data_IF_889910153377
#
_entry.id   IF_889910153377
#
_cell.length_a   1.000
_cell.length_b   1.000
_cell.length_c   1.000
_cell.angle_alpha   90.00
_cell.angle_beta   90.00
_cell.angle_gamma   90.00
#
_symmetry.space_group_name_H-M   'P 1'
#
loop_
_entity.id
_entity.type
_entity.pdbx_description
1 polymer ?
#
# COMPACT_ATOMS: atom_id res chain seq x y z
N UNK A 1 21.98 21.21 15.50
CA UNK A 1 22.22 22.15 16.99
C UNK A 1 20.44 21.98 17.34
N UNK A 2 20.50 20.45 18.56
CA UNK A 2 21.44 20.46 19.91
C UNK A 2 20.69 19.00 19.85
N UNK A 3 21.89 17.94 19.30
CA UNK A 3 21.57 16.68 19.62
C UNK A 3 22.25 16.35 21.41
N UNK A 4 21.66 16.72 22.22
CA UNK A 4 21.86 16.93 23.87
C UNK A 4 20.93 16.08 24.40
N UNK A 5 20.08 15.27 24.31
CA UNK A 5 19.33 14.25 25.12
C UNK A 5 19.79 12.81 25.05
N UNK A 6 20.58 12.21 24.28
CA UNK A 6 20.58 10.54 24.31
C UNK A 6 22.30 10.43 24.78
N UNK A 7 23.55 11.78 24.97
CA UNK A 7 24.57 11.39 25.15
C UNK A 7 24.41 11.75 26.89
N UNK A 8 23.94 12.90 27.45
CA UNK A 8 23.90 13.22 28.49
C UNK A 8 23.56 12.11 30.01
N UNK A 9 22.36 11.95 29.37
CA UNK A 9 21.48 9.93 30.01
C UNK A 9 22.20 8.97 29.87
N UNK A 10 23.04 8.36 28.67
CA UNK A 10 23.60 7.75 29.20
C UNK A 10 25.07 7.74 29.98
N UNK A 11 25.58 8.79 30.10
CA UNK A 11 26.63 9.55 30.64
C UNK A 11 26.32 9.42 32.18
N UNK A 12 24.91 9.86 32.55
CA UNK A 12 24.60 9.91 33.90
C UNK A 12 24.27 8.82 34.49
N UNK A 13 23.45 7.75 33.48
CA UNK A 13 23.28 5.99 33.86
C UNK A 13 24.90 5.49 34.24
N UNK A 14 26.16 5.68 33.49
CA UNK A 14 27.25 5.10 33.56
C UNK A 14 27.63 5.71 34.67
N UNK A 15 27.54 7.45 35.25
CA UNK A 15 28.07 7.59 36.44
C UNK A 15 27.63 6.82 37.53
N UNK A 16 25.99 6.49 37.32
CA UNK A 16 25.57 5.83 38.80
C UNK A 16 25.37 4.30 39.02
N UNK A 17 26.33 3.51 37.46
CA UNK A 17 26.28 1.92 37.65
C UNK A 17 27.89 2.16 38.53
N UNK A 18 28.89 3.48 37.89
CA UNK A 18 29.97 3.22 38.32
C UNK A 18 29.98 3.38 40.10
N UNK A 19 28.94 4.33 40.31
CA UNK A 19 29.20 4.67 41.73
C UNK A 19 28.29 3.30 42.97
N UNK A 20 27.41 2.96 42.44
CA UNK A 20 26.75 1.46 42.73
C UNK A 20 27.90 0.57 42.75
N UNK A 21 29.22 0.33 42.19
CA UNK A 21 30.12 -0.68 41.85
C UNK A 21 31.15 -0.81 42.63
N UNK A 22 31.49 0.56 43.66
CA UNK A 22 31.97 0.54 44.60
C UNK A 22 32.25 -0.49 45.83
N UNK A 23 33.12 -1.03 46.59
CA UNK A 23 32.93 -1.87 47.63
C UNK A 23 32.62 -1.05 49.04
N UNK A 24 31.17 -1.71 49.17
CA UNK A 24 30.38 -1.10 50.93
C UNK A 24 29.05 -0.82 50.24
N UNK A 25 28.53 -0.86 49.25
CA UNK A 25 27.25 -0.48 48.46
C UNK A 25 26.45 -1.96 48.52
N UNK A 26 26.72 -3.24 48.96
CA UNK A 26 26.18 -4.35 48.53
C UNK A 26 25.20 -4.86 49.49
N UNK A 27 24.60 -4.54 49.56
CA UNK A 27 23.05 -4.83 50.61
C UNK A 27 22.18 -3.61 50.59
N UNK A 28 21.12 -4.23 50.37
CA UNK A 28 19.49 -3.51 50.81
C UNK A 28 18.93 -2.46 49.85
N UNK A 29 17.46 -2.71 48.92
CA UNK A 29 17.11 -1.78 48.53
C UNK A 29 17.65 -0.05 48.17
N UNK A 30 18.16 0.13 47.32
CA UNK A 30 18.45 1.67 47.10
C UNK A 30 17.33 1.72 45.90
N UNK A 31 16.55 2.69 46.63
CA UNK A 31 15.64 3.49 45.65
C UNK A 31 16.58 4.64 45.30
N UNK A 32 16.49 4.72 43.51
CA UNK A 32 17.45 6.32 43.15
C UNK A 32 16.73 6.74 42.22
N UNK A 33 16.08 8.33 42.69
CA UNK A 33 15.37 9.16 42.31
C UNK A 33 16.24 9.58 41.29
N UNK A 34 16.43 9.48 40.30
CA UNK A 34 16.79 10.18 38.96
C UNK A 34 15.73 11.43 38.64
N UNK A 35 15.75 12.43 39.01
CA UNK A 35 14.93 14.20 38.05
C UNK A 35 15.93 14.21 36.76
N UNK A 36 15.00 13.95 35.62
CA UNK A 36 14.98 14.15 34.32
C UNK A 36 14.46 15.28 33.89
N UNK A 37 15.01 16.24 33.91
CA UNK A 37 14.75 17.43 33.31
C UNK A 37 14.66 17.64 31.96
N UNK A 38 13.47 17.01 30.87
CA UNK A 38 13.09 17.12 29.47
C UNK A 38 12.19 18.47 29.38
N UNK A 39 12.66 19.63 29.01
CA UNK A 39 12.37 20.29 28.80
C UNK A 39 11.20 21.13 29.74
N UNK A 40 10.11 21.66 29.72
CA UNK A 40 9.08 22.46 30.27
C UNK A 40 8.78 21.37 32.03
N UNK A 41 8.72 20.37 31.82
CA UNK A 41 8.48 19.39 32.72
C UNK A 41 8.81 18.56 33.73
N UNK A 42 8.96 18.64 34.65
CA UNK A 42 9.69 17.97 36.06
C UNK A 42 9.08 16.63 36.07
N UNK A 43 9.42 15.16 36.32
CA UNK A 43 8.41 13.98 36.35
C UNK A 43 9.62 13.32 37.00
N UNK A 44 9.60 12.59 38.03
CA UNK A 44 10.69 11.50 38.94
C UNK A 44 9.85 10.58 38.63
N UNK A 45 10.99 9.76 37.84
CA UNK A 45 10.71 7.91 38.29
C UNK A 45 11.31 7.43 39.02
N UNK A 46 10.49 6.79 39.89
CA UNK A 46 11.12 5.64 41.10
C UNK A 46 11.01 4.22 40.62
N UNK A 47 12.42 3.61 40.96
CA UNK A 47 12.88 2.62 39.85
C UNK A 47 13.14 1.72 41.60
N UNK A 48 12.37 0.51 41.59
CA UNK A 48 13.14 -0.18 42.73
C UNK A 48 14.16 -1.15 42.63
N UNK A 49 14.04 -1.68 41.54
CA UNK A 49 15.58 -2.57 41.39
C UNK A 49 15.94 -2.60 40.21
N UNK A 50 17.55 -2.23 40.16
CA UNK A 50 18.27 -2.09 38.74
C UNK A 50 19.36 -3.58 38.58
N UNK A 51 19.20 -4.36 37.77
CA UNK A 51 20.41 -5.80 37.74
C UNK A 51 21.41 -5.20 36.55
N UNK A 52 22.80 -5.09 36.38
CA UNK A 52 23.42 -4.52 35.11
C UNK A 52 24.63 -5.76 35.22
N UNK A 53 24.15 -7.17 34.16
CA UNK A 53 25.15 -7.64 33.68
C UNK A 53 25.84 -6.91 32.39
N UNK A 54 27.37 -7.52 32.27
CA UNK A 54 27.97 -6.84 31.69
C UNK A 54 27.84 -6.80 30.25
N UNK A 55 28.08 -5.17 29.43
CA UNK A 55 27.70 -5.47 28.00
C UNK A 55 26.86 -5.59 27.13
N UNK A 56 26.45 -3.66 27.15
CA UNK A 56 25.08 -3.56 25.88
C UNK A 56 23.85 -4.14 26.25
N UNK A 57 23.04 -3.88 27.51
CA UNK A 57 21.82 -4.28 27.44
C UNK A 57 21.26 -4.28 28.87
N UNK A 58 20.57 -3.55 29.41
CA UNK A 58 19.46 -3.70 30.39
C UNK A 58 18.70 -4.14 30.54
N UNK A 59 18.05 -5.41 31.42
CA UNK A 59 17.13 -5.84 31.35
C UNK A 59 16.44 -5.99 33.10
N UNK A 60 15.45 -5.57 33.27
CA UNK A 60 14.42 -5.54 33.65
C UNK A 60 13.52 -6.38 34.11
N UNK A 61 13.68 -7.50 35.06
CA UNK A 61 12.56 -8.62 35.74
C UNK A 61 11.60 -8.42 36.96
N UNK A 62 10.82 -8.62 36.95
CA UNK A 62 9.90 -8.76 38.05
C UNK A 62 8.78 -10.52 37.71
N UNK A 63 8.28 -10.99 39.02
CA UNK A 63 7.87 -12.33 38.45
C UNK A 63 6.45 -12.71 37.74
N UNK A 64 6.18 -11.60 36.35
CA UNK A 64 5.23 -12.09 35.75
C UNK A 64 5.56 -11.98 34.31
N UNK A 65 6.13 -12.55 32.96
CA UNK A 65 6.18 -12.57 31.72
C UNK A 65 6.46 -11.02 31.57
N UNK A 66 7.72 -11.34 30.25
CA UNK A 66 8.32 -10.48 30.10
C UNK A 66 7.82 -9.30 29.53
N UNK A 67 7.86 -8.17 29.29
CA UNK A 67 7.63 -6.95 28.73
C UNK A 67 9.13 -6.08 27.99
N UNK A 68 8.79 -6.42 26.67
CA UNK A 68 9.46 -5.23 25.65
C UNK A 68 9.52 -3.91 25.85
N UNK A 69 10.08 -3.04 26.78
CA UNK A 69 9.62 -1.31 26.60
C UNK A 69 10.33 -1.06 25.41
N UNK A 70 9.46 -0.91 24.45
CA UNK A 70 9.15 0.23 23.31
C UNK A 70 8.76 1.46 23.87
N UNK A 71 9.52 2.29 23.79
CA UNK A 71 9.42 4.14 24.33
C UNK A 71 8.07 4.64 22.80
N UNK A 72 7.19 4.55 23.54
CA UNK A 72 5.43 4.47 22.74
C UNK A 72 5.89 5.16 21.26
N UNK A 73 5.69 4.80 20.51
CA UNK A 73 5.07 5.34 18.92
C UNK A 73 3.53 5.28 19.18
N UNK A 74 3.12 6.27 19.53
CA UNK A 74 1.12 6.16 19.00
C UNK A 74 0.94 5.62 17.48
N UNK A 75 0.09 4.67 17.46
CA UNK A 75 -0.38 3.95 16.21
C UNK A 75 -1.76 4.18 16.25
N UNK A 76 -2.06 5.10 15.34
CA UNK A 76 -3.41 5.33 14.65
C UNK A 76 -4.04 4.49 13.65
N UNK A 77 -4.90 4.66 13.68
CA UNK A 77 -5.48 3.45 12.69
C UNK A 77 -6.58 4.99 12.35
N UNK A 78 -6.67 5.63 11.11
CA UNK A 78 -7.52 6.24 10.33
C UNK A 78 -8.50 5.34 9.63
N UNK A 79 -9.49 4.51 9.96
CA UNK A 79 -10.41 3.40 9.80
C UNK A 79 -11.43 3.87 9.01
N UNK A 80 -11.25 3.72 7.78
CA UNK A 80 -12.77 3.48 6.60
C UNK A 80 -13.99 3.21 7.29
N UNK A 81 -15.37 3.37 6.71
CA UNK A 81 -16.72 3.03 7.74
C UNK A 81 -17.22 2.26 7.05
N UNK A 82 -16.93 1.10 5.85
CA UNK A 82 -17.78 0.21 5.99
C UNK A 82 -18.04 -0.95 6.81
N UNK A 83 -19.47 -0.76 7.60
CA UNK A 83 -19.21 -1.61 8.45
C UNK A 83 -18.98 -2.98 8.31
N UNK A 84 -17.53 -3.14 9.06
CA UNK A 84 -17.23 -4.80 8.65
C UNK A 84 -16.74 -4.97 10.04
N UNK A 85 -16.79 -6.31 9.82
CA UNK A 85 -16.16 -6.79 11.08
C UNK A 85 -14.60 -6.61 11.49
N UNK A 86 -14.46 -6.57 10.85
CA UNK A 86 -12.57 -6.46 9.91
C UNK A 86 -12.08 -5.21 11.62
N UNK A 87 -12.97 -4.10 11.36
CA UNK A 87 -12.18 -3.03 11.59
C UNK A 87 -12.32 -3.49 13.55
N UNK A 88 -13.58 -3.92 13.93
CA UNK A 88 -13.71 -4.34 15.42
C UNK A 88 -12.61 -5.46 15.81
N UNK A 89 -12.45 -5.97 15.06
CA UNK A 89 -11.47 -7.53 15.11
C UNK A 89 -9.81 -7.05 14.63
N UNK A 90 -9.70 -5.75 14.10
CA UNK A 90 -8.61 -5.02 14.43
C UNK A 90 -8.06 -4.62 15.48
N UNK A 91 -8.90 -4.11 16.31
CA UNK A 91 -8.83 -3.41 17.52
C UNK A 91 -8.89 -4.56 18.94
N UNK A 92 -9.41 -5.39 18.68
CA UNK A 92 -9.02 -6.60 19.73
C UNK A 92 -7.81 -7.23 19.33
N UNK A 93 -7.25 -6.83 18.26
CA UNK A 93 -5.61 -7.33 17.88
C UNK A 93 -4.40 -6.54 18.16
N UNK A 94 -4.91 -5.43 17.86
CA UNK A 94 -3.19 -4.62 17.90
C UNK A 94 -4.51 -2.95 18.93
N UNK A 95 -3.42 -2.41 19.58
CA UNK A 95 -3.77 -1.15 19.86
C UNK A 95 -3.78 0.02 18.99
N UNK A 96 -4.75 0.52 18.67
CA UNK A 96 -4.94 1.81 17.45
C UNK A 96 -6.08 2.30 17.31
N UNK A 97 -5.84 3.36 17.76
CA UNK A 97 -7.18 4.64 17.61
C UNK A 97 -7.85 4.27 16.10
N UNK A 98 -9.18 4.47 16.50
CA UNK A 98 -10.09 4.17 15.34
C UNK A 98 -11.30 5.58 15.20
N UNK A 99 -10.59 6.02 14.04
CA UNK A 99 -11.99 7.55 13.60
C UNK A 99 -12.53 6.73 12.99
N UNK A 100 -13.75 6.33 12.16
CA UNK A 100 -14.72 6.24 11.73
C UNK A 100 -15.48 7.25 10.36
N UNK A 101 -15.29 7.87 9.63
CA UNK A 101 -16.04 8.97 9.01
C UNK A 101 -17.49 8.24 8.33
N UNK A 102 -18.30 9.54 8.66
CA UNK A 102 -19.75 9.40 8.34
C UNK A 102 -19.70 8.91 6.69
N UNK A 103 -18.74 9.58 5.77
CA UNK A 103 -19.18 9.58 4.45
C UNK A 103 -17.80 9.05 3.77
N UNK A 104 -17.82 8.36 2.32
CA UNK A 104 -16.73 7.88 2.13
C UNK A 104 -15.52 8.98 1.52
N UNK A 105 -16.09 10.40 1.56
CA UNK A 105 -15.43 11.47 0.87
C UNK A 105 -14.64 12.18 2.13
N UNK A 106 -14.78 11.69 3.36
CA UNK A 106 -13.86 12.41 4.14
C UNK A 106 -13.15 11.23 4.49
N UNK A 107 -12.40 10.07 3.55
CA UNK A 107 -11.21 9.26 4.01
C UNK A 107 -10.28 10.16 3.70
N UNK A 108 -9.85 10.82 2.21
CA UNK A 108 -9.01 11.13 2.35
C UNK A 108 -8.62 12.09 3.07
N UNK A 109 -9.10 13.01 3.73
CA UNK A 109 -9.07 14.45 4.63
C UNK A 109 -8.65 13.66 5.68
N UNK A 110 -9.55 12.57 6.60
CA UNK A 110 -8.45 12.16 7.45
C UNK A 110 -7.23 11.75 7.41
N UNK A 111 -6.96 10.49 6.50
CA UNK A 111 -6.01 9.95 5.91
C UNK A 111 -4.73 11.04 5.99
N UNK A 112 -4.99 12.47 5.29
CA UNK A 112 -4.11 13.64 5.16
C UNK A 112 -3.85 14.03 6.74
N UNK A 113 -5.31 14.23 7.50
CA UNK A 113 -4.71 14.85 8.92
C UNK A 113 -3.83 14.21 9.55
N UNK A 114 -3.94 12.52 9.31
CA UNK A 114 -2.90 11.65 10.48
C UNK A 114 -2.11 11.97 9.47
N UNK A 115 -1.46 12.18 8.54
CA UNK A 115 -0.32 11.85 7.35
C UNK A 115 0.76 13.30 7.84
N UNK A 116 0.07 14.40 8.48
CA UNK A 116 0.58 15.51 9.34
C UNK A 116 1.15 15.51 10.69
N UNK A 117 0.11 14.60 11.27
CA UNK A 117 0.61 14.26 12.49
C UNK A 117 1.35 13.86 12.75
N UNK A 118 2.61 14.33 13.98
CA UNK A 118 4.14 13.91 14.08
C UNK A 118 3.93 12.45 15.07
N UNK A 119 2.65 12.18 16.06
CA UNK A 119 2.08 11.21 16.70
C UNK A 119 1.59 9.76 15.83
N UNK A 120 1.69 9.80 14.90
CA UNK A 120 0.89 9.05 13.57
C UNK A 120 1.61 8.35 12.57
N UNK A 121 2.51 7.12 12.77
CA UNK A 121 3.40 6.36 11.91
C UNK A 121 2.69 5.51 10.69
N UNK A 122 1.51 5.09 11.34
CA UNK A 122 0.58 4.22 10.44
C UNK A 122 -0.59 4.37 10.42
N UNK A 123 -1.01 4.54 8.97
CA UNK A 123 -2.47 4.26 8.92
C UNK A 123 -3.30 3.27 8.41
N UNK A 124 -4.17 2.68 8.99
CA UNK A 124 -4.60 1.07 8.77
C UNK A 124 -5.93 1.16 7.80
N UNK A 125 -6.05 1.00 6.68
CA UNK A 125 -6.59 1.79 4.96
C UNK A 125 -7.91 -0.20 5.20
N UNK A 126 -8.86 -0.11 6.35
CA UNK A 126 -9.67 -0.66 6.25
C UNK A 126 -10.88 -1.00 5.02
N UNK A 127 -10.80 -1.61 4.21
CA UNK A 127 -11.79 -1.72 3.15
C UNK A 127 -11.32 -2.52 1.66
N UNK A 128 -11.80 -2.06 0.48
CA UNK A 128 -11.60 -2.50 -0.37
C UNK A 128 -10.44 -1.85 -1.31
N UNK A 129 -9.76 -2.24 -2.65
CA UNK A 129 -8.54 -1.54 -2.69
C UNK A 129 -8.71 -0.37 -2.96
N UNK A 130 -10.05 0.54 -3.63
CA UNK A 130 -10.74 1.66 -3.46
C UNK A 130 -9.84 2.52 -2.00
N UNK A 131 -10.86 2.00 -0.94
CA UNK A 131 -10.42 2.23 0.25
C UNK A 131 -8.54 2.81 0.75
N UNK A 132 -8.27 1.56 0.17
CA UNK A 132 -6.65 1.99 -0.36
C UNK A 132 -6.21 2.85 -0.91
N UNK A 133 -6.36 2.40 -1.97
CA UNK A 133 -6.49 3.48 -2.91
C UNK A 133 -6.05 5.05 -2.36
N UNK A 134 -7.49 5.60 -1.93
CA UNK A 134 -7.72 6.88 -1.28
C UNK A 134 -6.74 7.30 -0.30
N UNK A 135 -6.47 6.52 0.68
CA UNK A 135 -5.59 6.56 1.74
C UNK A 135 -4.16 6.40 1.35
N UNK A 136 -3.86 5.93 0.80
CA UNK A 136 -2.35 5.86 -0.13
C UNK A 136 -2.11 7.14 -0.87
N UNK A 137 -2.75 7.40 -2.03
CA UNK A 137 -2.99 8.68 -2.56
C UNK A 137 -2.70 9.82 -1.30
N UNK A 138 -3.44 10.21 -0.43
CA UNK A 138 -3.71 10.80 0.54
C UNK A 138 -2.34 11.07 1.75
N UNK A 139 -1.54 10.40 1.97
CA UNK A 139 -0.33 9.92 2.79
C UNK A 139 0.72 9.97 1.91
N UNK A 140 0.58 9.81 0.58
CA UNK A 140 1.66 9.78 -0.44
C UNK A 140 3.11 10.90 -0.26
N UNK A 141 4.42 10.62 -0.24
CA UNK A 141 5.36 11.24 0.27
C UNK A 141 5.36 11.81 1.91
N UNK A 142 4.67 11.26 2.36
CA UNK A 142 4.87 11.52 3.95
C UNK A 142 5.32 10.37 4.77
N UNK A 143 5.83 10.72 5.95
CA UNK A 143 7.07 9.66 6.58
C UNK A 143 5.56 8.24 6.97
N UNK A 144 4.24 8.66 6.81
CA UNK A 144 2.96 7.80 7.74
C UNK A 144 3.01 6.48 6.60
N UNK A 145 2.82 5.22 7.05
CA UNK A 145 2.92 4.11 6.51
C UNK A 145 1.74 3.74 5.96
N UNK A 146 1.08 2.80 5.39
CA UNK A 146 0.04 2.25 5.17
C UNK A 146 -0.14 0.59 5.38
N UNK A 147 -1.11 0.87 6.33
CA UNK A 147 -1.68 -1.09 6.37
C UNK A 147 -2.87 -1.12 6.27
N UNK A 148 -2.19 -2.17 4.96
CA UNK A 148 -4.21 -2.81 4.17
C UNK A 148 -4.40 -3.80 5.41
N UNK A 149 -5.71 -3.62 5.39
CA UNK A 149 -6.62 -3.87 6.44
C UNK A 149 -8.14 -4.87 5.01
N UNK A 150 -8.14 -6.09 4.94
CA UNK A 150 -8.41 -6.83 3.77
C UNK A 150 -10.38 -6.28 4.25
N UNK A 151 -11.01 -5.49 3.46
CA UNK A 151 -12.09 -5.48 3.70
C UNK A 151 -13.21 -5.46 2.63
N UNK A 152 -12.87 -5.50 1.20
CA UNK A 152 -13.16 -5.85 0.35
C UNK A 152 -13.51 -6.91 -0.37
N UNK A 153 -14.34 -6.99 -1.76
CA UNK A 153 -14.43 -7.82 -2.46
C UNK A 153 -12.84 -8.64 -3.24
N UNK A 154 -12.22 -7.97 -3.97
CA UNK A 154 -11.55 -8.30 -4.37
C UNK A 154 -9.89 -8.53 -3.78
N UNK A 155 -9.36 -7.28 -2.77
CA UNK A 155 -8.15 -7.22 -2.01
C UNK A 155 -7.45 -7.72 -3.10
N UNK A 156 -6.91 -7.26 -4.31
CA UNK A 156 -5.79 -7.70 -4.89
C UNK A 156 -4.17 -6.98 -4.12
N UNK A 157 -4.36 -5.43 -4.03
CA UNK A 157 -3.25 -5.02 -3.18
C UNK A 157 -2.73 -5.85 -1.67
N UNK A 158 -3.51 -6.26 -0.87
CA UNK A 158 -3.37 -7.01 0.21
C UNK A 158 -2.71 -8.65 -0.58
N UNK A 159 -3.51 -9.23 -1.07
CA UNK A 159 -2.64 -10.36 -1.48
C UNK A 159 -1.37 -10.02 -2.23
N UNK A 160 -1.30 -9.06 -2.68
CA UNK A 160 0.22 -9.11 -3.31
C UNK A 160 1.29 -8.60 -2.28
N UNK A 161 0.55 -8.53 -1.19
CA UNK A 161 1.54 -8.41 -0.06
C UNK A 161 1.60 -9.52 0.78
N UNK A 162 0.77 -10.22 0.94
CA UNK A 162 0.83 -11.23 1.68
C UNK A 162 -0.21 -11.00 3.01
N UNK A 163 -1.50 -10.18 2.63
CA UNK A 163 -2.16 -9.53 3.57
C UNK A 163 -4.06 -10.07 3.15
N UNK A 164 -4.22 -11.59 3.65
CA UNK A 164 -5.42 -12.04 2.81
C UNK A 164 -6.63 -12.11 3.91
N UNK A 165 -5.98 -11.34 5.33
CA UNK A 165 -6.73 -11.39 6.65
C UNK A 165 -6.59 -10.02 7.64
N UNK A 166 -7.67 -9.93 8.16
CA UNK A 166 -7.43 -9.06 9.42
C UNK A 166 -6.08 -9.46 10.46
N UNK A 167 -5.71 -10.72 10.65
CA UNK A 167 -4.82 -11.19 11.38
C UNK A 167 -3.40 -10.86 10.73
N UNK A 168 -3.43 -11.10 9.49
CA UNK A 168 -1.82 -11.06 8.94
C UNK A 168 -1.78 -9.62 8.78
N UNK A 169 -2.80 -8.72 8.62
CA UNK A 169 -2.84 -7.37 9.15
C UNK A 169 -2.26 -6.66 9.93
N UNK A 170 -3.09 -7.32 11.38
CA UNK A 170 -2.43 -7.20 12.43
C UNK A 170 -1.01 -7.51 12.65
N UNK A 171 0.04 -8.48 12.44
CA UNK A 171 0.63 -9.12 12.54
C UNK A 171 1.79 -8.12 11.43
N UNK A 172 1.50 -7.94 10.54
CA UNK A 172 2.45 -6.65 10.16
C UNK A 172 2.32 -5.39 10.13
N UNK A 173 1.26 -4.84 10.96
CA UNK A 173 0.78 -3.85 12.22
C UNK A 173 2.60 -3.64 13.00
N UNK A 174 2.07 -5.46 13.79
CA UNK A 174 3.18 -5.31 15.14
C UNK A 174 4.73 -5.48 14.59
N UNK A 175 4.81 -6.30 13.37
CA UNK A 175 5.96 -6.33 13.10
C UNK A 175 7.09 -5.06 12.72
N UNK A 176 6.06 -4.42 12.33
CA UNK A 176 6.29 -2.93 11.83
C UNK A 176 7.59 -2.62 10.70
N UNK A 177 7.45 -3.75 10.06
CA UNK A 177 8.38 -3.57 8.89
C UNK A 177 7.64 -3.01 7.95
N UNK A 178 8.05 -2.31 7.01
CA UNK A 178 7.52 -1.14 5.74
C UNK A 178 8.14 -1.69 4.44
N UNK A 179 7.35 -1.72 3.43
CA UNK A 179 7.80 -1.50 1.92
C UNK A 179 8.09 -0.70 1.40
N UNK A 180 8.75 0.06 0.88
CA UNK A 180 8.25 0.94 -0.56
C UNK A 180 7.55 0.42 -1.56
N UNK A 181 6.56 1.47 -1.67
CA UNK A 181 5.54 1.47 -2.77
C UNK A 181 5.40 2.20 -4.03
N UNK A 182 5.55 2.65 -5.11
CA UNK A 182 5.68 2.89 -6.37
C UNK A 182 3.96 3.58 -5.81
N UNK A 183 3.22 5.04 -6.18
CA UNK A 183 2.35 5.73 -6.76
C UNK A 183 2.40 6.01 -7.81
N UNK A 184 1.16 5.23 -9.11
CA UNK A 184 1.19 5.77 -10.45
C UNK A 184 0.06 6.62 -10.25
N UNK A 185 0.23 6.86 -11.16
CA UNK A 185 -1.16 8.21 -11.76
C UNK A 185 -1.30 8.40 -13.07
N UNK A 186 -3.35 8.17 -13.49
CA UNK A 186 -3.29 8.30 -14.65
C UNK A 186 -4.23 9.22 -14.77
N UNK A 187 -3.71 10.80 -16.12
CA UNK A 187 -4.67 11.62 -15.47
C UNK A 187 -4.26 12.52 -14.68
N UNK A 188 -3.45 12.62 -13.56
CA UNK A 188 -3.50 13.02 -12.74
C UNK A 188 -4.19 12.02 -11.51
N UNK A 189 -5.11 11.12 -11.61
CA UNK A 189 -5.73 10.13 -10.87
C UNK A 189 -4.74 9.56 -10.79
N UNK A 190 -4.66 9.02 -8.88
CA UNK A 190 -3.56 8.44 -8.44
C UNK A 190 -4.53 6.65 -8.75
N UNK A 191 -3.34 5.81 -8.44
CA UNK A 191 -4.13 3.99 -9.07
C UNK A 191 -2.82 3.47 -8.71
N UNK A 192 -3.15 2.36 -7.55
CA UNK A 192 -2.32 1.49 -7.17
C UNK A 192 -1.94 -0.05 -7.95
N UNK A 193 -2.82 -0.70 -8.90
CA UNK A 193 -2.44 -1.75 -9.59
C UNK A 193 -2.49 -1.61 -10.62
N UNK A 194 -3.42 -0.77 -11.36
CA UNK A 194 -3.75 -0.81 -13.19
C UNK A 194 -4.62 -0.06 -13.90
N UNK A 195 -3.88 0.49 -14.59
CA UNK A 195 -4.94 1.36 -15.82
C UNK A 195 -4.78 0.36 -17.18
N UNK A 196 -5.81 0.66 -17.83
CA UNK A 196 -5.93 0.21 -19.10
C UNK A 196 -6.61 1.64 -19.84
N UNK A 197 -6.47 1.42 -21.44
CA UNK A 197 -7.15 1.94 -22.54
C UNK A 197 -7.84 0.75 -23.81
N UNK A 198 -8.93 1.24 -24.36
CA UNK A 198 -9.19 0.09 -25.70
C UNK A 198 -10.35 -0.70 -24.78
N UNK A 199 -10.03 -2.24 -25.32
CA UNK A 199 -11.09 -3.15 -24.96
C UNK A 199 -11.38 -3.34 -23.67
N UNK A 200 -10.08 -3.38 -22.89
CA UNK A 200 -9.84 -4.07 -21.68
C UNK A 200 -10.69 -2.90 -20.46
N UNK A 201 -10.39 -2.41 -21.14
CA UNK A 201 -11.83 -0.83 -19.99
C UNK A 201 -12.53 -0.55 -20.63
N UNK A 202 -13.11 -1.13 -21.82
CA UNK A 202 -14.72 -0.96 -22.37
C UNK A 202 -15.30 -2.62 -22.01
N UNK A 203 -14.43 -3.73 -21.55
CA UNK A 203 -15.28 -4.51 -20.66
C UNK A 203 -15.41 -4.16 -19.38
N UNK A 204 -14.81 -3.37 -19.05
CA UNK A 204 -14.89 -3.09 -17.64
C UNK A 204 -16.03 -2.45 -17.03
N UNK A 205 -16.11 -1.17 -17.93
CA UNK A 205 -17.47 -0.17 -18.00
C UNK A 205 -18.47 -0.72 -18.47
N UNK A 206 -18.67 -1.65 -19.38
CA UNK A 206 -19.66 -3.10 -19.36
C UNK A 206 -20.48 -3.52 -18.82
N UNK A 207 -19.64 -3.86 -18.27
CA UNK A 207 -19.81 -5.11 -16.60
C UNK A 207 -19.93 -4.25 -15.54
N UNK A 208 -19.66 -2.83 -15.15
CA UNK A 208 -19.84 -2.14 -14.01
C UNK A 208 -21.40 -1.49 -14.27
N UNK A 209 -22.38 -0.90 -15.30
CA UNK A 209 -22.98 -0.38 -15.40
C UNK A 209 -24.14 -1.49 -15.59
N UNK A 210 -24.28 -2.76 -15.73
CA UNK A 210 -25.02 -3.78 -15.87
C UNK A 210 -25.12 -5.01 -15.25
N UNK A 211 -24.13 -5.39 -14.57
CA UNK A 211 -23.94 -6.61 -13.67
C UNK A 211 -24.74 -6.01 -11.84
N UNK A 212 -24.64 -4.87 -11.68
CA UNK A 212 -25.41 -4.22 -10.97
C UNK A 212 -26.88 -5.02 -11.04
N UNK A 213 -27.65 -5.98 -13.04
CA UNK A 213 -29.02 -5.67 -12.75
C UNK A 213 -28.77 -7.34 -13.01
N UNK A 214 -27.95 -8.17 -13.35
CA UNK A 214 -27.97 -9.76 -13.84
C UNK A 214 -26.92 -10.53 -13.33
N UNK A 215 -25.83 -9.93 -12.22
CA UNK A 215 -25.22 -11.11 -11.55
C UNK A 215 -24.15 -11.97 -12.41
N UNK A 216 -23.28 -12.51 -12.34
CA UNK A 216 -22.19 -13.31 -12.46
C UNK A 216 -21.91 -13.92 -14.02
N UNK A 217 -23.42 -14.41 -14.68
CA UNK A 217 -23.77 -14.82 -15.88
C UNK A 217 -23.91 -13.15 -16.63
N UNK A 218 -24.73 -12.46 -16.42
CA UNK A 218 -24.27 -11.06 -17.05
C UNK A 218 -22.93 -10.57 -17.21
N UNK A 219 -22.14 -10.56 -16.68
CA UNK A 219 -20.68 -10.07 -16.49
C UNK A 219 -19.96 -10.70 -17.59
N UNK A 220 -20.16 -12.20 -17.28
CA UNK A 220 -19.44 -13.16 -18.96
C UNK A 220 -19.97 -12.71 -20.15
N UNK A 221 -21.09 -12.53 -20.20
CA UNK A 221 -21.77 -12.52 -21.48
C UNK A 221 -21.39 -11.31 -22.13
N UNK A 222 -21.16 -10.08 -21.33
CA UNK A 222 -21.08 -8.42 -21.26
C UNK A 222 -19.88 -8.76 -22.13
N UNK A 223 -19.04 -8.77 -21.17
CA UNK A 223 -17.24 -9.34 -21.55
C UNK A 223 -17.26 -9.90 -23.08
N UNK A 224 -17.84 -10.62 -23.25
CA UNK A 224 -17.56 -11.63 -24.05
C UNK A 224 -18.30 -10.88 -25.44
N UNK A 225 -19.54 -10.07 -25.05
CA UNK A 225 -19.96 -8.99 -26.58
C UNK A 225 -18.67 -8.50 -26.85
N UNK A 226 -18.34 -7.07 -26.01
CA UNK A 226 -17.74 -5.79 -26.48
C UNK A 226 -16.08 -6.48 -26.50
N UNK A 227 -15.87 -7.92 -26.35
CA UNK A 227 -15.07 -8.48 -27.58
C UNK A 227 -15.39 -8.88 -29.01
N UNK A 228 -16.90 -9.47 -29.07
CA UNK A 228 -17.14 -9.59 -30.04
C UNK A 228 -17.82 -8.28 -31.00
N UNK A 229 -17.50 -7.07 -30.14
CA UNK A 229 -17.60 -5.46 -31.12
C UNK A 229 -16.20 -5.26 -31.40
N UNK A 230 -15.04 -5.66 -30.74
CA UNK A 230 -13.86 -4.86 -30.63
C UNK A 230 -13.09 -4.99 -32.16
N UNK A 231 -12.37 -3.97 -32.36
CA UNK A 231 -11.51 -3.67 -33.64
C UNK A 231 -10.07 -2.53 -33.14
N UNK A 232 -9.05 -3.45 -33.92
CA UNK A 232 -8.28 -2.83 -33.15
C UNK A 232 -8.74 -1.30 -33.80
N UNK A 233 -7.73 -0.42 -32.95
CA UNK A 233 -7.44 1.01 -33.52
C UNK A 233 -6.04 1.82 -33.52
N UNK A 234 -5.67 2.29 -34.61
CA UNK A 234 -4.33 2.78 -33.98
C UNK A 234 -4.24 3.27 -33.48
N UNK A 235 -3.19 3.41 -31.97
CA UNK A 235 -2.34 3.44 -31.42
C UNK A 235 -0.90 4.49 -31.22
N UNK A 236 -0.46 5.38 -30.48
CA UNK A 236 0.55 5.53 -30.50
C UNK A 236 0.81 5.47 -29.27
N UNK A 237 2.04 4.61 -28.56
CA UNK A 237 2.81 4.83 -27.25
C UNK A 237 4.01 5.15 -27.22
N UNK A 238 3.86 6.43 -26.53
CA UNK A 238 5.44 6.89 -25.97
C UNK A 238 5.63 7.00 -24.31
N UNK A 239 6.89 6.24 -24.12
CA UNK A 239 7.49 5.48 -22.94
C UNK A 239 9.01 6.57 -22.94
N UNK A 240 8.77 7.46 -22.07
CA UNK A 240 10.20 8.03 -21.69
C UNK A 240 10.59 9.15 -22.72
N UNK A 241 9.81 9.55 -23.47
CA UNK A 241 9.79 10.07 -24.77
C UNK A 241 10.12 9.85 -25.95
N UNK A 242 10.20 8.65 -25.69
CA UNK A 242 10.75 7.92 -26.93
C UNK A 242 9.20 7.06 -28.01
N UNK A 243 8.45 6.57 -28.87
CA UNK A 243 7.77 6.13 -29.39
C UNK A 243 8.00 4.62 -29.26
N UNK A 244 7.73 4.23 -28.67
CA UNK A 244 7.85 2.48 -28.22
C UNK A 244 6.75 1.48 -29.28
N UNK A 245 5.93 1.90 -29.73
CA UNK A 245 4.73 1.49 -30.21
C UNK A 245 3.82 2.27 -31.42
N UNK A 246 3.37 2.00 -32.50
CA UNK A 246 2.67 2.66 -33.05
C UNK A 246 1.99 2.41 -34.41
N UNK A 247 1.17 1.88 -34.11
CA UNK A 247 0.19 0.60 -34.95
C UNK A 247 -1.50 0.26 -34.74
N UNK A 248 -2.05 -0.40 -34.92
CA UNK A 248 -3.31 -1.04 -34.66
C UNK A 248 -3.06 -1.75 -33.07
N UNK A 249 -3.94 -1.33 -32.23
CA UNK A 249 -4.40 -2.37 -31.27
C UNK A 249 -5.52 -2.50 -30.71
N UNK A 250 -5.51 -3.32 -30.04
CA UNK A 250 -6.87 -3.68 -28.88
C UNK A 250 -7.09 -2.77 -27.25
N UNK A 251 -5.97 -3.16 -27.00
CA UNK A 251 -5.96 -2.60 -25.69
C UNK A 251 -4.28 -2.11 -25.37
N UNK A 252 -3.80 -1.23 -24.25
CA UNK A 252 -2.89 -1.03 -23.62
C UNK A 252 -3.63 -0.63 -22.50
N UNK A 253 -2.23 -1.37 -21.53
CA UNK A 253 -2.17 -1.59 -20.12
C UNK A 253 -1.05 -1.12 -19.57
N UNK A 254 -0.82 -0.15 -18.59
CA UNK A 254 -0.29 0.27 -17.88
C UNK A 254 -0.28 0.11 -16.83
N UNK A 255 0.72 -0.93 -15.71
CA UNK A 255 1.00 -1.70 -14.85
C UNK A 255 1.65 -1.10 -13.73
N UNK A 256 1.06 -0.98 -12.11
CA UNK A 256 2.16 -1.03 -11.34
C UNK A 256 2.12 -2.42 -10.61
N UNK A 257 1.17 -3.09 -10.68
CA UNK A 257 1.17 -4.60 -9.90
C UNK A 257 1.04 -5.39 -11.37
N UNK A 258 1.79 -6.25 -11.63
CA UNK A 258 1.93 -7.68 -12.42
C UNK A 258 1.09 -8.15 -12.48
N UNK A 259 0.43 -8.74 -11.63
CA UNK A 259 -1.20 -9.36 -11.55
C UNK A 259 -2.34 -9.44 -11.80
N UNK A 260 -3.68 -9.67 -12.08
CA UNK A 260 -4.59 -9.30 -11.66
C UNK A 260 -5.63 -10.14 -11.78
N UNK A 261 -6.28 -9.68 -11.24
CA UNK A 261 -7.79 -10.08 -11.17
C UNK A 261 -8.15 -10.97 -10.01
N UNK A 262 -8.66 -12.79 -9.46
CA UNK A 262 -8.96 -12.79 -8.11
C UNK A 262 -7.97 -14.39 -8.53
N UNK A 263 -6.98 -14.77 -9.60
CA UNK A 263 -6.40 -16.33 -9.84
C UNK A 263 -5.35 -16.10 -10.42
N UNK A 264 -4.45 -14.87 -9.47
CA UNK A 264 -2.80 -14.55 -9.65
C UNK A 264 -2.32 -14.48 -11.21
N UNK A 265 -3.39 -14.14 -12.26
CA UNK A 265 -2.85 -13.69 -13.49
C UNK A 265 -1.70 -12.78 -13.65
N UNK A 266 -0.68 -13.15 -13.65
CA UNK A 266 0.33 -12.29 -13.79
C UNK A 266 0.63 -12.18 -15.58
N UNK A 267 0.48 -11.05 -15.89
CA UNK A 267 0.22 -10.46 -17.16
C UNK A 267 1.32 -9.62 -17.41
N UNK A 268 2.08 -8.78 -16.61
CA UNK A 268 3.75 -8.34 -16.17
C UNK A 268 4.40 -9.37 -15.27
N UNK A 269 4.89 -10.08 -15.61
CA UNK A 269 5.76 -11.42 -14.32
C UNK A 269 7.01 -10.08 -13.58
N UNK A 270 7.55 -9.61 -14.24
CA UNK A 270 8.65 -8.91 -14.26
C UNK A 270 8.41 -7.49 -13.29
N UNK A 271 6.96 -7.03 -13.06
CA UNK A 271 6.63 -6.00 -12.89
C UNK A 271 6.92 -5.70 -11.70
N UNK A 272 7.59 -5.04 -10.65
CA UNK A 272 8.23 -4.51 -9.56
C UNK A 272 6.85 -3.27 -8.54
N UNK A 273 6.94 -3.27 -7.72
CA UNK A 273 5.92 -2.03 -7.35
C UNK A 273 6.71 -1.06 -6.59
N UNK A 274 8.23 -1.37 -6.56
CA UNK A 274 9.17 -0.37 -5.77
C UNK A 274 10.67 0.66 -6.80
N UNK A 275 10.64 -0.22 -7.75
CA UNK A 275 11.76 0.18 -8.76
C UNK A 275 11.58 1.38 -9.65
N UNK A 276 9.99 2.05 -9.52
CA UNK A 276 10.03 3.56 -9.98
C UNK A 276 9.50 3.52 -11.64
N UNK A 277 9.22 2.36 -11.76
CA UNK A 277 8.78 2.35 -13.50
C UNK A 277 7.36 1.40 -13.47
N UNK A 278 6.24 1.89 -14.63
CA UNK A 278 5.17 1.38 -14.92
C UNK A 278 5.28 0.29 -16.12
N UNK A 279 4.76 -1.05 -15.99
CA UNK A 279 4.87 -2.20 -17.15
C UNK A 279 3.69 -1.71 -17.85
N UNK A 280 4.07 -1.32 -19.59
CA UNK A 280 2.91 -0.79 -20.60
C UNK A 280 2.73 -2.40 -21.21
N UNK A 281 1.82 -2.91 -21.32
CA UNK A 281 1.54 -3.94 -22.60
C UNK A 281 0.64 -3.68 -23.56
N UNK A 282 0.62 -4.00 -24.65
CA UNK A 282 -0.03 -3.64 -25.42
C UNK A 282 -0.24 -4.68 -26.62
N UNK A 283 -1.55 -4.89 -26.73
CA UNK A 283 -2.21 -5.85 -26.84
C UNK A 283 -2.98 -5.57 -28.52
N UNK A 284 -1.77 -6.05 -29.46
CA UNK A 284 -2.26 -5.88 -30.95
C UNK A 284 -2.73 -6.41 -31.84
N UNK A 285 -3.18 -8.01 -31.27
CA UNK A 285 -3.69 -8.89 -32.69
C UNK A 285 -5.32 -9.03 -32.47
N UNK A 286 -5.89 -9.82 -33.33
CA UNK A 286 -6.81 -10.20 -33.59
C UNK A 286 -7.79 -10.46 -32.28
N UNK A 287 -8.97 -10.60 -32.21
CA UNK A 287 -9.78 -11.12 -31.18
C UNK A 287 -9.47 -12.64 -30.47
N UNK A 288 -9.21 -13.46 -31.33
CA UNK A 288 -8.58 -14.57 -31.14
C UNK A 288 -7.00 -14.65 -30.57
N UNK A 289 -6.03 -13.96 -30.60
CA UNK A 289 -4.92 -13.45 -29.70
C UNK A 289 -5.40 -12.39 -28.35
N UNK A 290 -6.48 -12.02 -28.38
CA UNK A 290 -6.96 -11.51 -27.01
C UNK A 290 -7.40 -12.80 -26.18
N UNK A 291 -8.37 -13.42 -26.92
CA UNK A 291 -8.83 -14.84 -26.32
C UNK A 291 -7.61 -15.74 -25.48
N UNK A 292 -6.94 -16.00 -26.42
CA UNK A 292 -5.67 -16.95 -26.00
C UNK A 292 -4.88 -16.34 -25.42
N UNK A 293 -5.00 -14.87 -25.02
CA UNK A 293 -4.18 -14.13 -23.66
C UNK A 293 -5.60 -14.67 -22.48
N UNK A 294 -6.70 -14.59 -22.87
CA UNK A 294 -7.74 -14.90 -21.60
C UNK A 294 -7.15 -16.31 -21.14
N UNK A 295 -7.33 -16.73 -22.18
CA UNK A 295 -7.18 -18.73 -22.00
C UNK A 295 -5.72 -18.85 -21.21
N UNK A 296 -4.67 -17.94 -21.42
CA UNK A 296 -3.35 -18.37 -20.24
C UNK A 296 -3.67 -17.63 -19.06
N UNK A 297 -4.75 -17.58 -18.64
CA UNK A 297 -5.01 -17.10 -17.51
C UNK A 297 -5.36 -18.31 -16.44
N UNK A 298 -5.60 -19.86 -17.16
CA UNK A 298 -5.58 -20.66 -16.29
C UNK A 298 -4.04 -21.35 -16.20
N UNK A 299 -2.91 -20.72 -16.88
CA UNK A 299 -1.48 -20.85 -16.81
C UNK A 299 -1.01 -19.93 -16.71
N UNK A 300 -1.71 -19.36 -15.40
CA UNK A 300 -0.94 -18.62 -14.99
C UNK A 300 0.30 -17.14 -15.31
N UNK A 301 0.39 -17.00 -17.06
CA UNK A 301 0.95 -16.21 -17.51
C UNK A 301 0.62 -15.97 -18.51
N UNK A 302 0.90 -14.64 -19.45
CA UNK A 302 0.98 -14.76 -20.99
C UNK A 302 1.76 -15.37 -21.52
N UNK A 303 1.21 -16.35 -22.83
CA UNK A 303 1.91 -17.34 -23.78
C UNK A 303 2.98 -16.07 -24.82
N UNK A 304 3.75 -16.34 -24.83
CA UNK A 304 5.28 -15.98 -25.48
C UNK A 304 4.33 -15.85 -27.08
N UNK A 305 3.40 -16.58 -27.33
CA UNK A 305 3.01 -16.22 -28.67
C UNK A 305 2.06 -15.12 -28.81
N UNK A 306 1.29 -14.56 -27.78
CA UNK A 306 0.52 -13.50 -27.81
C UNK A 306 1.32 -12.43 -28.51
N UNK A 307 -0.30 -11.72 -29.12
CA UNK A 307 0.27 -10.86 -30.23
C UNK A 307 0.33 -9.28 -29.11
N UNK A 308 1.32 -9.41 -28.18
CA UNK A 308 2.02 -8.27 -27.18
C UNK A 308 2.98 -7.61 -27.23
N UNK A 309 3.19 -6.45 -26.72
CA UNK A 309 4.41 -5.99 -26.52
C UNK A 309 4.42 -5.10 -25.38
N UNK A 310 5.35 -5.67 -24.67
CA UNK A 310 6.32 -5.44 -23.59
C UNK A 310 7.50 -4.38 -23.01
N UNK A 311 7.09 -3.32 -22.58
CA UNK A 311 8.17 -2.20 -22.31
C UNK A 311 7.96 -1.61 -20.92
N UNK A 312 8.63 -1.01 -20.36
CA UNK A 312 8.38 0.11 -18.72
C UNK A 312 8.96 1.19 -19.00
N UNK A 313 8.99 2.38 -17.99
CA UNK A 313 9.39 3.42 -18.11
C UNK A 313 8.24 4.30 -17.04
N UNK A 314 8.73 5.84 -16.77
CA UNK A 314 8.34 6.49 -15.68
C UNK A 314 7.17 7.22 -16.57
N UNK A 315 7.64 7.72 -17.60
CA UNK A 315 6.44 8.75 -18.69
C UNK A 315 5.58 7.95 -19.25
N UNK A 316 4.59 7.55 -19.03
CA UNK A 316 3.66 6.86 -20.31
C UNK A 316 2.94 7.71 -21.27
N UNK A 317 2.64 8.34 -22.58
CA UNK A 317 1.68 8.93 -23.20
C UNK A 317 1.02 8.15 -24.17
N UNK A 318 -0.21 7.56 -24.05
CA UNK A 318 -0.85 6.83 -24.52
C UNK A 318 -2.23 7.50 -25.83
N UNK A 319 -1.75 7.40 -26.82
CA UNK A 319 -2.31 8.98 -28.34
C UNK A 319 -3.43 7.37 -29.01
N UNK A 320 -4.21 7.36 -28.54
CA UNK A 320 -5.38 6.78 -29.56
C UNK A 320 -5.64 7.67 -30.57
N UNK A 321 -6.69 6.79 -32.12
CA UNK A 321 -6.58 7.90 -32.89
C UNK A 321 -8.14 8.45 -32.81
N UNK A 322 -8.98 7.77 -31.93
CA UNK A 322 -10.36 8.38 -31.37
C UNK A 322 -10.31 8.10 -29.79
N UNK A 323 -11.60 8.23 -29.52
CA UNK A 323 -11.80 8.66 -28.03
C UNK A 323 -12.28 7.10 -27.74
N UNK A 324 -11.33 6.05 -26.34
CA UNK A 324 -11.62 4.90 -26.24
C UNK A 324 -12.27 5.12 -24.53
N UNK A 325 -12.66 4.16 -24.23
CA UNK A 325 -12.61 3.57 -22.65
C UNK A 325 -11.45 3.67 -22.27
N UNK A 326 -11.20 4.21 -20.77
CA UNK A 326 -10.44 4.11 -19.67
C UNK A 326 -10.88 4.03 -18.43
N UNK A 327 -9.82 2.93 -17.63
CA UNK A 327 -10.11 2.50 -16.50
C UNK A 327 -8.55 2.87 -15.84
N UNK A 328 -8.90 3.16 -14.31
CA UNK A 328 -7.86 2.79 -13.17
C UNK A 328 -8.28 2.54 -11.87
N UNK A 329 -7.83 1.46 -11.65
CA UNK A 329 -8.28 0.63 -10.71
C UNK A 329 -9.57 -0.48 -10.79
N UNK A 330 -9.97 -0.50 -12.01
CA UNK A 330 -11.17 -1.14 -12.46
C UNK A 330 -12.46 0.01 -12.49
N UNK A 331 -11.61 1.33 -11.77
CA UNK A 331 -13.39 2.41 -12.18
C UNK A 331 -12.83 2.88 -13.29
N UNK A 332 -13.91 3.49 -13.93
CA UNK A 332 -14.08 3.75 -15.30
C UNK A 332 -13.94 5.10 -15.44
N UNK A 333 -13.27 5.77 -16.03
CA UNK A 333 -12.95 7.22 -16.34
C UNK A 333 -13.26 7.63 -18.09
N UNK A 334 -13.94 8.93 -17.91
CA UNK A 334 -14.26 9.90 -19.11
C UNK A 334 -13.60 9.40 -19.86
N UNK A 335 -14.29 8.75 -21.25
CA UNK A 335 -13.41 8.45 -22.40
C UNK A 335 -12.49 9.56 -22.95
N UNK A 336 -11.48 9.10 -23.82
CA UNK A 336 -10.29 10.26 -23.45
C UNK A 336 -9.58 9.51 -25.23
N UNK A 337 -9.04 10.05 -25.86
CA UNK A 337 -8.57 10.03 -27.21
C UNK A 337 -6.85 9.97 -26.74
N UNK A 338 -6.09 10.56 -25.51
CA UNK A 338 -4.58 10.61 -25.02
C UNK A 338 -4.87 10.34 -23.75
N UNK A 339 -3.97 9.60 -23.22
CA UNK A 339 -3.36 9.68 -21.59
C UNK A 339 -2.18 9.49 -21.20
N UNK A 340 -2.25 10.02 -19.52
CA UNK A 340 -0.79 10.63 -19.35
C UNK A 340 -0.32 9.85 -18.36
N UNK A 341 0.67 8.71 -17.93
CA UNK A 341 0.97 7.94 -17.17
C UNK A 341 2.10 8.51 -16.42
N UNK A 342 2.22 8.52 -15.08
CA UNK A 342 3.32 8.83 -14.40
C UNK A 342 3.28 7.88 -12.95
N UNK A 343 4.61 7.82 -12.37
CA UNK A 343 5.19 7.09 -11.39
C UNK A 343 5.83 7.80 -10.29
N UNK A 344 5.40 7.77 -8.98
CA UNK A 344 5.75 8.75 -7.85
C UNK A 344 6.53 7.71 -6.72
N UNK A 345 8.20 7.17 -7.43
CA UNK A 345 8.79 6.30 -7.25
C UNK A 345 9.17 6.13 -5.14
N UNK A 346 8.15 5.11 -4.44
CA UNK A 346 8.64 4.90 -3.24
C UNK A 346 7.45 5.86 -2.71
N UNK A 347 6.47 6.58 -2.98
CA UNK A 347 5.43 7.51 -2.32
C UNK A 347 5.23 7.04 -1.38
N UNK A 348 4.89 6.12 -0.90
CA UNK A 348 3.73 5.31 -0.05
C UNK A 348 4.94 4.06 0.27
N UNK A 349 4.87 3.72 2.23
CA UNK A 349 5.70 2.75 2.40
C UNK A 349 4.50 1.71 3.21
N UNK A 350 4.24 0.20 2.66
CA UNK A 350 3.31 -0.72 3.09
C UNK A 350 4.09 -1.39 3.98
N UNK A 351 3.46 -1.69 5.17
CA UNK A 351 2.76 -2.47 6.22
C UNK A 351 2.82 -3.88 5.96
N UNK A 352 3.64 -5.19 5.46
CA UNK A 352 3.65 -6.35 4.87
C UNK A 352 4.81 -7.48 5.32
#
# INVERSE_FOLDING_TARGET
MLDLGTRALADRLRQLAQFFAQPGHGGSDATVAVPLSVGAFDHVLQLDQVHLPDRTGCRLSGPHHGHLISMGTEKRAVVNPERTDAADELVDRVEVDTEQPDDPSEIAERAADAAVDPAVDVVAAVGGDGTQRTVAEAIAGSDTELAIVPGGTVNLLGRVHGIESVEDAADAIERGEAHPFDLARCDGHAYLLNSSSGLDAAMIAAVDDRAKRFGRAGYTAMGLLELIRAKPSHVSVVVDGETVFDDDALTVMVLNVGERGSASFRIAPDAATDDGLLDVVVITGSRRSYLRAGWSRFRKRLPADADARFTQGREIEVRWAGEVAVQCDGDPVEPRSTIRYTVEPGAVAIRS
#
